data_IF_820216925998
#
_entry.id   IF_820216925998
#
_cell.length_a   1.000
_cell.length_b   1.000
_cell.length_c   1.000
_cell.angle_alpha   90.00
_cell.angle_beta   90.00
_cell.angle_gamma   90.00
#
_symmetry.space_group_name_H-M   'P 1'
#
loop_
_entity.id
_entity.type
_entity.pdbx_description
1 polymer ?
#
# COMPACT_ATOMS: atom_id res chain seq x y z
N UNK A 1 -26.59 44.79 18.62
CA UNK A 1 -25.24 43.99 18.08
C UNK A 1 -23.91 45.61 18.22
N UNK A 2 -23.33 45.76 19.15
CA UNK A 2 -22.44 46.21 19.50
C UNK A 2 -21.16 46.31 18.93
N UNK A 3 -20.31 46.90 18.47
CA UNK A 3 -19.29 46.88 17.81
C UNK A 3 -18.31 46.18 18.15
N UNK A 4 -17.76 46.13 19.41
CA UNK A 4 -17.20 44.92 19.71
C UNK A 4 -17.45 43.40 19.65
N UNK A 5 -18.72 43.13 19.66
CA UNK A 5 -18.82 41.84 19.10
C UNK A 5 -18.44 41.88 17.44
N UNK A 6 -19.02 42.49 16.73
CA UNK A 6 -18.26 41.87 15.23
C UNK A 6 -16.89 42.15 15.06
N UNK A 7 -15.92 42.84 16.30
CA UNK A 7 -14.33 42.96 16.18
C UNK A 7 -14.38 41.03 16.66
N UNK A 8 -14.85 41.12 18.11
CA UNK A 8 -14.98 39.26 18.01
C UNK A 8 -15.10 38.15 17.10
N UNK A 9 -16.11 38.19 16.81
CA UNK A 9 -16.81 37.38 15.09
C UNK A 9 -15.27 37.77 14.51
N UNK A 10 -14.82 38.77 14.05
CA UNK A 10 -13.84 39.26 12.93
C UNK A 10 -12.53 38.31 13.65
N UNK A 11 -12.07 38.12 14.65
CA UNK A 11 -10.93 37.45 15.04
C UNK A 11 -10.93 36.03 15.42
N UNK A 12 -12.21 35.58 15.67
CA UNK A 12 -12.61 34.03 16.15
C UNK A 12 -12.73 33.63 13.87
N UNK A 13 -13.34 34.26 13.53
CA UNK A 13 -13.13 33.73 11.79
C UNK A 13 -11.77 33.96 11.33
N UNK A 14 -11.07 34.46 11.71
CA UNK A 14 -9.27 34.74 11.60
C UNK A 14 -8.59 33.35 12.10
N UNK A 15 -8.71 33.14 13.37
CA UNK A 15 -8.16 32.47 14.09
C UNK A 15 -8.77 30.86 13.41
N UNK A 16 -9.95 30.78 13.01
CA UNK A 16 -10.22 29.47 12.32
C UNK A 16 -9.96 29.14 10.98
N UNK A 17 -9.31 30.18 9.95
CA UNK A 17 -9.30 30.27 9.12
C UNK A 17 -7.61 29.97 8.72
N UNK A 18 -6.83 30.36 9.86
CA UNK A 18 -5.91 30.04 10.42
C UNK A 18 -5.36 28.71 10.72
N UNK A 19 -6.25 28.29 11.37
CA UNK A 19 -6.44 26.88 11.63
C UNK A 19 -6.69 25.95 11.01
N UNK A 20 -7.39 26.13 9.75
CA UNK A 20 -7.86 25.27 8.49
C UNK A 20 -6.81 25.38 7.78
N UNK A 21 -6.28 26.27 7.55
CA UNK A 21 -4.61 26.77 6.63
C UNK A 21 -3.77 25.26 7.63
N UNK A 22 -3.65 25.63 8.83
CA UNK A 22 -2.51 25.00 9.23
C UNK A 22 -2.80 23.29 8.78
N UNK A 23 -3.53 22.75 9.64
CA UNK A 23 -5.09 22.00 9.22
C UNK A 23 -3.78 21.27 7.81
N UNK A 24 -4.46 21.90 6.90
CA UNK A 24 -4.39 21.80 5.50
C UNK A 24 -2.82 21.77 5.51
N UNK A 25 -1.96 22.28 5.26
CA UNK A 25 -0.48 22.34 5.51
C UNK A 25 0.33 21.30 6.14
N UNK A 26 -0.13 21.05 7.20
CA UNK A 26 -0.16 19.32 8.14
C UNK A 26 -0.48 18.26 7.53
N UNK A 27 -1.58 18.28 6.94
CA UNK A 27 -2.07 17.21 5.91
C UNK A 27 -1.59 16.77 5.03
N UNK A 28 -1.10 17.87 4.01
CA UNK A 28 -1.02 17.83 2.39
C UNK A 28 0.26 18.01 2.08
N UNK A 29 0.94 19.27 3.09
CA UNK A 29 2.66 19.85 2.91
C UNK A 29 3.69 18.27 3.28
N UNK A 30 3.72 17.24 2.38
CA UNK A 30 4.63 16.57 2.28
C UNK A 30 6.04 16.81 1.41
N UNK A 31 7.31 16.70 1.68
CA UNK A 31 8.52 16.60 1.46
C UNK A 31 9.10 16.63 -0.10
N UNK A 32 9.51 17.57 -0.68
CA UNK A 32 10.22 16.92 -2.28
C UNK A 32 9.07 17.72 -3.25
N UNK A 33 8.99 17.53 -4.33
CA UNK A 33 8.26 17.90 -5.66
C UNK A 33 7.93 16.42 -6.22
N UNK A 34 6.72 16.64 -6.52
CA UNK A 34 5.95 15.37 -7.53
C UNK A 34 6.58 15.60 -8.89
N UNK A 35 6.82 14.46 -9.76
CA UNK A 35 7.60 14.70 -11.07
C UNK A 35 6.37 15.11 -12.02
N UNK A 36 5.96 16.20 -12.29
CA UNK A 36 4.94 16.67 -13.55
C UNK A 36 5.74 16.52 -15.43
N UNK A 37 6.78 15.76 -15.12
CA UNK A 37 7.13 15.73 -17.08
C UNK A 37 6.66 14.80 -17.62
N UNK A 38 7.05 14.26 -18.52
CA UNK A 38 6.37 13.29 -19.73
C UNK A 38 7.42 11.93 -19.01
N UNK A 39 6.79 10.93 -19.09
CA UNK A 39 7.41 9.74 -18.69
C UNK A 39 8.86 9.42 -19.42
N UNK A 40 9.87 9.02 -18.98
CA UNK A 40 10.98 8.97 -19.82
C UNK A 40 10.27 7.53 -20.83
N UNK A 41 11.20 7.20 -21.66
CA UNK A 41 11.18 5.48 -22.07
C UNK A 41 11.57 4.62 -20.96
N UNK A 42 11.10 3.69 -20.77
CA UNK A 42 11.17 2.29 -20.21
C UNK A 42 12.84 2.28 -20.68
N UNK A 43 13.58 1.52 -19.78
CA UNK A 43 14.93 0.88 -19.48
C UNK A 43 14.62 -0.73 -20.17
N UNK A 44 15.30 -1.54 -20.45
CA UNK A 44 15.33 -3.11 -20.72
C UNK A 44 14.81 -3.37 -19.47
N UNK A 45 15.53 -3.18 -17.83
CA UNK A 45 15.30 -3.38 -16.78
C UNK A 45 13.90 -3.36 -16.00
N UNK A 46 13.10 -2.21 -16.74
CA UNK A 46 12.13 -1.99 -16.51
C UNK A 46 11.04 -2.67 -17.16
N UNK A 47 11.49 -3.07 -18.62
CA UNK A 47 10.43 -4.16 -19.65
C UNK A 47 10.50 -5.22 -18.56
N UNK A 48 11.45 -5.83 -18.66
CA UNK A 48 12.03 -7.22 -18.06
C UNK A 48 11.20 -7.42 -16.61
N UNK A 49 11.02 -6.31 -15.73
CA UNK A 49 10.48 -5.84 -14.29
C UNK A 49 8.63 -6.17 -14.48
N UNK A 50 8.22 -5.13 -15.92
CA UNK A 50 6.79 -5.11 -16.16
C UNK A 50 6.16 -6.93 -16.70
N UNK A 51 7.25 -7.25 -17.54
CA UNK A 51 7.12 -8.78 -17.72
C UNK A 51 6.79 -9.55 -17.08
N UNK A 52 7.71 -9.69 -16.05
CA UNK A 52 7.66 -10.38 -14.85
C UNK A 52 6.36 -9.98 -13.69
N UNK A 53 6.21 -8.72 -13.42
CA UNK A 53 4.99 -8.22 -12.68
C UNK A 53 3.23 -8.92 -13.32
N UNK A 54 4.03 -8.59 -14.55
CA UNK A 54 2.38 -9.41 -15.68
C UNK A 54 2.52 -10.76 -15.37
N UNK A 55 3.48 -11.57 -15.44
CA UNK A 55 3.19 -13.14 -14.76
C UNK A 55 2.47 -13.61 -13.97
N UNK A 56 3.18 -12.78 -12.42
CA UNK A 56 2.63 -13.19 -11.09
C UNK A 56 1.13 -12.46 -11.09
N UNK A 57 0.33 -10.97 -11.48
CA UNK A 57 -0.78 -11.32 -11.76
C UNK A 57 -1.41 -12.00 -12.13
N UNK A 58 -1.09 -12.44 -13.30
CA UNK A 58 -1.63 -13.55 -14.41
C UNK A 58 -2.01 -14.90 -13.43
N UNK A 59 -1.03 -14.96 -12.86
CA UNK A 59 -1.27 -16.56 -12.07
C UNK A 59 -1.69 -16.25 -11.25
N UNK A 60 -1.70 -15.49 -10.03
CA UNK A 60 -2.91 -15.04 -8.77
C UNK A 60 -4.28 -14.48 -9.20
N UNK A 61 -4.11 -14.06 -10.17
CA UNK A 61 -5.86 -12.98 -10.33
C UNK A 61 -6.38 -13.87 -11.93
N UNK A 62 -6.18 -15.33 -12.02
CA UNK A 62 -6.47 -16.16 -13.19
C UNK A 62 -7.90 -16.51 -12.96
N UNK A 63 -8.51 -16.16 -12.06
CA UNK A 63 -9.62 -16.23 -11.15
C UNK A 63 -10.43 -16.31 -9.87
N UNK A 64 -11.57 -15.60 -9.33
CA UNK A 64 -11.75 -15.65 -8.54
C UNK A 64 -11.22 -16.49 -6.95
N UNK A 65 -10.44 -15.47 -6.10
CA UNK A 65 -9.36 -16.47 -5.00
C UNK A 65 -9.78 -15.52 -3.78
N UNK A 66 -10.94 -16.66 -3.15
CA UNK A 66 -10.91 -16.37 -1.79
C UNK A 66 -11.83 -17.16 -1.09
N UNK A 67 -12.32 -16.65 0.24
CA UNK A 67 -12.95 -18.34 1.01
C UNK A 67 -13.94 -18.82 0.28
N UNK A 68 -14.80 -18.58 -0.52
CA UNK A 68 -15.75 -18.77 -1.39
C UNK A 68 -15.47 -19.42 -2.64
N UNK A 69 -14.13 -19.38 -2.80
CA UNK A 69 -13.53 -19.96 -3.92
C UNK A 69 -12.02 -20.49 -3.63
N UNK A 70 -11.92 -21.66 -2.55
CA UNK A 70 -11.06 -21.76 -1.43
C UNK A 70 -9.84 -22.79 -2.10
N UNK A 71 -10.40 -23.19 -3.16
CA UNK A 71 -9.15 -24.17 -4.40
C UNK A 71 -8.44 -23.15 -4.96
N UNK A 72 -9.27 -21.91 -5.17
CA UNK A 72 -8.51 -20.80 -6.02
C UNK A 72 -7.20 -19.88 -5.30
N UNK A 73 -8.08 -19.77 -3.66
CA UNK A 73 -7.04 -19.26 -2.64
C UNK A 73 -5.92 -20.05 -2.14
N UNK A 74 -5.85 -21.30 -2.20
CA UNK A 74 -4.89 -22.21 -1.74
C UNK A 74 -4.17 -22.10 -3.26
N UNK A 75 -4.24 -21.98 -4.46
CA UNK A 75 -3.34 -22.10 -5.84
C UNK A 75 -2.99 -20.85 -5.54
N UNK A 76 -3.16 -19.66 -5.29
CA UNK A 76 -2.95 -18.63 -5.02
C UNK A 76 -1.54 -18.05 -4.11
N UNK A 77 -2.08 -18.71 -2.95
CA UNK A 77 -1.42 -19.26 -1.71
C UNK A 77 0.10 -19.84 -2.27
N UNK A 78 0.06 -21.08 -2.87
CA UNK A 78 1.07 -22.02 -3.47
C UNK A 78 2.06 -21.55 -4.18
N UNK A 79 1.48 -20.48 -5.13
CA UNK A 79 2.29 -19.83 -6.22
C UNK A 79 3.29 -19.01 -5.34
N UNK A 80 2.96 -18.19 -4.41
CA UNK A 80 3.62 -17.02 -4.24
C UNK A 80 4.71 -18.14 -2.91
N UNK A 81 4.42 -18.74 -1.78
CA UNK A 81 5.53 -19.78 -1.70
C UNK A 81 6.05 -19.97 -2.69
N UNK A 82 6.20 -20.51 -3.49
CA UNK A 82 6.89 -21.48 -4.69
C UNK A 82 7.95 -20.36 -5.47
N UNK A 83 6.96 -19.17 -5.55
CA UNK A 83 7.95 -18.10 -6.00
C UNK A 83 9.42 -17.65 -5.15
N UNK A 84 8.35 -17.35 -4.26
CA UNK A 84 9.53 -16.94 -2.80
C UNK A 84 10.59 -17.81 -2.66
N UNK A 85 10.00 -19.32 -2.43
CA UNK A 85 11.50 -20.28 -1.96
C UNK A 85 12.17 -20.17 -3.38
N UNK A 86 11.89 -20.55 -4.50
CA UNK A 86 12.50 -20.37 -5.59
C UNK A 86 14.01 -19.24 -5.47
N UNK A 87 13.64 -18.10 -4.71
CA UNK A 87 14.30 -17.26 -4.35
C UNK A 87 15.13 -17.34 -3.29
N UNK A 88 14.73 -18.86 -2.96
CA UNK A 88 15.85 -18.68 -1.69
C UNK A 88 15.22 -18.13 -0.33
N UNK A 89 14.18 -17.87 -0.36
CA UNK A 89 13.28 -17.24 1.14
C UNK A 89 12.77 -18.66 2.05
N UNK A 90 12.81 -18.70 3.55
CA UNK A 90 12.02 -19.69 4.25
C UNK A 90 10.71 -18.97 4.27
N UNK A 91 9.61 -19.41 3.61
CA UNK A 91 8.15 -18.63 4.04
C UNK A 91 7.53 -19.41 5.25
N UNK A 92 6.92 -18.56 6.12
CA UNK A 92 6.70 -18.71 7.52
C UNK A 92 5.28 -18.87 7.14
N UNK A 93 4.36 -19.92 7.40
CA UNK A 93 2.61 -19.57 7.49
C UNK A 93 2.45 -19.40 8.47
N UNK A 94 1.24 -17.98 8.88
CA UNK A 94 0.47 -17.56 10.27
C UNK A 94 -1.03 -18.31 9.44
N UNK A 95 -1.07 -19.85 9.96
CA UNK A 95 -2.27 -19.98 9.82
C UNK A 95 -3.74 -19.78 11.24
N UNK A 96 -4.79 -19.82 11.08
CA UNK A 96 -5.90 -19.29 11.56
C UNK A 96 -7.03 -19.90 10.88
N UNK A 97 -8.17 -20.78 11.72
CA UNK A 97 -9.40 -21.02 11.22
C UNK A 97 -10.41 -19.76 11.42
N UNK A 98 -11.66 -20.08 10.12
CA UNK A 98 -12.31 -18.79 10.01
C UNK A 98 -13.61 -19.82 9.42
N UNK A 99 -14.50 -20.30 10.70
CA UNK A 99 -15.52 -20.77 10.48
C UNK A 99 -15.01 -22.26 10.27
N UNK A 100 -15.35 -22.91 9.26
CA UNK A 100 -15.25 -24.37 8.68
C UNK A 100 -13.39 -24.25 7.56
N UNK A 101 -13.12 -22.91 7.47
CA UNK A 101 -11.98 -23.09 6.57
C UNK A 101 -11.07 -22.54 7.27
N UNK A 102 -9.51 -23.43 6.95
CA UNK A 102 -8.01 -23.25 7.58
C UNK A 102 -7.15 -21.83 6.49
N UNK A 103 -7.27 -20.74 7.02
CA UNK A 103 -6.54 -19.57 6.21
C UNK A 103 -5.16 -19.50 6.83
N UNK A 104 -4.93 -18.88 5.60
CA UNK A 104 -3.51 -18.16 6.14
C UNK A 104 -2.68 -17.11 5.58
N UNK A 105 -1.95 -16.28 6.59
CA UNK A 105 -0.92 -15.07 6.10
C UNK A 105 0.27 -16.00 5.70
N UNK A 106 1.14 -15.37 4.78
CA UNK A 106 2.61 -16.06 4.50
C UNK A 106 3.55 -14.76 4.90
N UNK A 107 4.42 -15.15 5.38
CA UNK A 107 5.87 -14.26 5.57
C UNK A 107 7.25 -14.69 5.20
N UNK A 108 7.88 -13.88 4.57
CA UNK A 108 9.42 -14.09 4.77
C UNK A 108 9.97 -12.60 5.20
N UNK A 109 11.42 -13.20 5.65
CA UNK A 109 12.33 -11.84 6.38
C UNK A 109 13.35 -11.63 5.90
N UNK A 110 13.96 -11.01 4.98
CA UNK A 110 14.95 -10.23 5.38
C UNK A 110 16.08 -9.51 6.68
N UNK A 111 16.73 -10.63 6.66
CA UNK A 111 17.42 -10.48 8.51
C UNK A 111 18.66 -9.41 8.32
N UNK A 112 18.63 -8.65 9.54
CA UNK A 112 20.09 -7.61 9.65
C UNK A 112 21.30 -8.28 9.46
N UNK A 113 21.92 -7.36 8.98
CA UNK A 113 23.38 -8.13 9.35
C UNK A 113 23.98 -9.27 10.67
N UNK A 114 24.81 -9.78 10.85
CA UNK A 114 25.00 -10.40 12.19
C UNK A 114 25.76 -9.74 12.61
N UNK A 115 25.30 -9.28 14.25
CA UNK A 115 25.35 -9.25 15.63
C UNK A 115 25.08 -7.84 15.29
N UNK A 116 23.62 -7.40 14.83
CA UNK A 116 22.87 -6.24 15.64
C UNK A 116 22.45 -6.02 16.87
N UNK A 117 22.53 -5.25 17.77
CA UNK A 117 22.57 -5.20 19.28
C UNK A 117 20.78 -4.73 19.17
N UNK A 118 20.73 -4.16 18.30
CA UNK A 118 18.77 -4.12 18.36
C UNK A 118 18.33 -3.57 17.05
N UNK A 119 17.21 -4.29 16.63
CA UNK A 119 16.23 -4.20 15.55
C UNK A 119 15.41 -3.60 15.56
N UNK A 120 14.85 -2.93 14.55
CA UNK A 120 13.45 -2.32 14.50
C UNK A 120 12.90 -2.95 13.30
N UNK A 121 11.58 -3.52 13.14
CA UNK A 121 11.27 -4.00 12.28
C UNK A 121 10.46 -3.31 10.60
N UNK A 122 10.16 -3.20 9.93
CA UNK A 122 9.34 -2.72 8.87
C UNK A 122 8.68 -3.84 7.92
N UNK A 123 7.10 -3.57 8.08
CA UNK A 123 6.52 -4.90 7.43
C UNK A 123 6.11 -4.37 6.09
N UNK A 124 6.68 -4.58 4.80
CA UNK A 124 5.55 -4.53 3.82
C UNK A 124 4.86 -5.46 3.55
N UNK A 125 3.41 -4.95 3.10
CA UNK A 125 2.28 -6.02 2.47
C UNK A 125 1.59 -6.28 1.69
N UNK A 126 0.97 -6.62 1.33
CA UNK A 126 -0.27 -6.84 0.25
C UNK A 126 -1.26 -8.21 1.00
N UNK A 127 -2.42 -8.02 0.42
CA UNK A 127 -3.32 -8.93 0.39
C UNK A 127 -3.57 -9.68 -0.97
N UNK A 128 -3.66 -10.96 -0.85
CA UNK A 128 -3.46 -12.23 -1.90
C UNK A 128 -4.98 -12.47 -2.06
N UNK A 129 -5.98 -12.17 -1.30
CA UNK A 129 -7.91 -12.67 -1.41
C UNK A 129 -8.10 -11.59 -2.44
N UNK A 130 -9.44 -11.64 -2.94
CA UNK A 130 -10.06 -11.11 -3.74
C UNK A 130 -11.46 -10.97 -3.68
N UNK A 131 -12.03 -9.61 -4.22
CA UNK A 131 -13.67 -9.55 -4.08
C UNK A 131 -14.42 -10.54 -4.73
N UNK A 132 -15.14 -11.18 -3.92
CA UNK A 132 -16.46 -12.20 -4.52
C UNK A 132 -16.30 -13.02 -5.87
N UNK A 133 -16.40 -12.39 -6.57
CA UNK A 133 -15.71 -13.02 -8.07
C UNK A 133 -15.40 -12.33 -8.92
N UNK A 134 -14.82 -11.20 -8.13
CA UNK A 134 -13.71 -10.63 -9.38
C UNK A 134 -12.27 -11.34 -9.50
N UNK A 135 -11.93 -11.39 -10.39
CA UNK A 135 -10.81 -11.85 -10.68
C UNK A 135 -9.76 -11.27 -9.40
N UNK A 136 -9.65 -10.11 -9.44
CA UNK A 136 -8.42 -9.47 -8.44
C UNK A 136 -7.33 -9.15 -9.00
N UNK A 137 -7.02 -8.95 -10.19
CA UNK A 137 -5.91 -8.44 -11.22
C UNK A 137 -5.51 -7.10 -10.34
N UNK A 138 -6.23 -6.42 -10.43
CA UNK A 138 -5.17 -4.76 -9.59
C UNK A 138 -5.14 -4.62 -8.34
N UNK A 139 -7.00 -5.24 -7.67
CA UNK A 139 -7.17 -5.53 -6.45
C UNK A 139 -7.34 -6.81 -6.15
N UNK A 140 -5.85 -7.46 -5.30
CA UNK A 140 -5.02 -6.58 -5.17
C UNK A 140 -3.79 -7.69 -5.63
N UNK A 141 -4.10 -8.28 -6.81
CA UNK A 141 -2.92 -9.22 -7.63
C UNK A 141 -2.15 -8.29 -7.99
N UNK A 142 -1.52 -6.65 -8.35
CA UNK A 142 -0.85 -5.64 -8.48
C UNK A 142 0.46 -5.62 -7.15
N UNK A 143 -0.40 -5.06 -6.20
CA UNK A 143 0.31 -5.40 -4.61
C UNK A 143 0.97 -6.58 -4.83
N UNK A 144 0.36 -8.14 -4.68
CA UNK A 144 1.18 -9.18 -4.79
C UNK A 144 2.41 -9.15 -5.44
N UNK A 145 2.42 -9.22 -6.75
CA UNK A 145 2.82 -9.22 -7.41
C UNK A 145 4.43 -8.18 -7.62
N UNK A 146 3.78 -6.81 -7.16
CA UNK A 146 5.21 -5.64 -6.69
C UNK A 146 5.75 -6.59 -5.51
N UNK A 147 5.17 -6.98 -4.43
CA UNK A 147 5.54 -7.73 -3.42
C UNK A 147 6.34 -8.85 -3.65
N UNK A 148 6.48 -9.98 -4.50
CA UNK A 148 7.55 -10.84 -5.26
C UNK A 148 8.18 -10.13 -5.61
N UNK A 149 8.35 -9.45 -6.46
CA UNK A 149 9.57 -8.63 -6.98
C UNK A 149 10.44 -7.97 -6.30
N UNK A 150 9.80 -7.40 -5.19
CA UNK A 150 10.46 -6.62 -3.81
C UNK A 150 11.26 -7.58 -3.23
N UNK A 151 10.85 -9.01 -2.79
CA UNK A 151 11.40 -9.88 -2.87
C UNK A 151 12.71 -10.23 -3.37
N UNK A 152 12.36 -10.55 -4.86
CA UNK A 152 13.47 -10.97 -5.31
C UNK A 152 14.57 -9.76 -5.63
N UNK A 153 14.30 -8.66 -5.63
CA UNK A 153 15.26 -7.32 -6.01
C UNK A 153 15.40 -7.04 -4.44
N UNK A 154 15.06 -6.85 -3.59
CA UNK A 154 15.95 -6.81 -2.03
C UNK A 154 16.90 -8.43 -1.35
N UNK A 155 16.56 -8.71 -1.93
CA UNK A 155 17.04 -10.73 -1.53
C UNK A 155 18.24 -10.50 -1.31
N UNK A 156 19.88 -9.59 -1.88
CA UNK A 156 20.79 -9.45 -1.36
C UNK A 156 20.93 -7.74 -0.64
N UNK A 157 19.81 -7.57 0.38
CA UNK A 157 19.80 -6.41 1.10
C UNK A 157 20.24 -7.02 2.34
N UNK A 158 21.26 -6.50 3.19
CA UNK A 158 21.41 -6.95 4.97
C UNK A 158 21.81 -5.65 5.78
N UNK A 159 20.39 -4.86 5.99
CA UNK A 159 20.48 -3.77 6.11
C UNK A 159 21.43 -3.81 8.03
N UNK A 160 21.49 -2.78 8.19
CA UNK A 160 22.30 -2.93 9.81
C UNK A 160 21.91 -3.27 10.85
N UNK A 161 19.94 -2.70 10.77
CA UNK A 161 19.42 -2.71 12.43
C UNK A 161 18.11 -3.09 11.56
N UNK A 162 17.84 -2.99 10.80
CA UNK A 162 16.50 -2.92 10.70
C UNK A 162 16.36 -4.23 9.88
N UNK A 163 15.03 -5.08 10.68
CA UNK A 163 14.41 -6.63 9.85
C UNK A 163 13.19 -6.06 9.06
N UNK A 164 13.19 -6.72 7.63
CA UNK A 164 12.22 -6.46 6.43
C UNK A 164 11.77 -7.68 6.78
N UNK A 165 10.36 -7.31 6.79
CA UNK A 165 9.06 -8.39 7.06
C UNK A 165 8.52 -8.26 5.52
N UNK A 166 8.09 -9.34 4.85
CA UNK A 166 7.51 -9.52 3.13
C UNK A 166 6.29 -10.03 4.15
N UNK A 167 4.98 -9.47 3.64
CA UNK A 167 3.74 -9.97 4.58
C UNK A 167 2.70 -10.17 3.20
N UNK A 168 1.92 -11.35 2.94
CA UNK A 168 1.06 -11.35 2.09
C UNK A 168 -0.31 -11.63 3.03
N UNK A 169 -1.57 -11.17 3.09
CA UNK A 169 -2.76 -11.52 4.02
C UNK A 169 -3.77 -12.10 3.34
N UNK A 170 -4.29 -12.52 3.99
CA UNK A 170 -5.76 -12.93 3.49
C UNK A 170 -6.68 -12.57 4.33
N UNK A 171 -7.71 -12.34 3.48
CA UNK A 171 -9.14 -12.28 4.11
C UNK A 171 -9.23 -10.62 4.56
N UNK A 172 -8.64 -9.89 3.60
CA UNK A 172 -9.04 -8.20 3.49
C UNK A 172 -9.98 -8.01 3.07
N UNK A 173 -10.52 -8.93 2.20
CA UNK A 173 -11.83 -8.38 1.43
C UNK A 173 -12.94 -8.33 2.16
N UNK A 174 -14.06 -7.79 2.14
CA UNK A 174 -15.28 -8.10 2.75
C UNK A 174 -15.77 -9.58 2.12
N UNK A 175 -16.43 -10.63 3.43
CA UNK A 175 -17.27 -9.83 4.65
C UNK A 175 -16.32 -9.71 5.63
N UNK A 176 -14.77 -10.13 5.53
CA UNK A 176 -13.68 -10.08 6.74
C UNK A 176 -13.11 -8.62 6.76
N UNK A 177 -13.50 -7.94 6.36
CA UNK A 177 -12.63 -6.15 6.11
C UNK A 177 -13.02 -5.61 7.25
N UNK A 178 -12.33 -5.12 8.15
CA UNK A 178 -12.12 -4.87 9.38
C UNK A 178 -12.71 -5.93 10.53
N UNK A 179 -12.50 -7.20 10.12
CA UNK A 179 -13.32 -7.96 11.28
C UNK A 179 -12.07 -9.06 11.87
N UNK A 180 -12.21 -9.38 13.38
CA UNK A 180 -11.20 -9.83 13.95
C UNK A 180 -10.68 -11.20 12.63
N UNK A 181 -10.96 -11.42 11.56
CA UNK A 181 -10.36 -12.69 10.95
C UNK A 181 -9.88 -12.07 9.70
N UNK A 182 -9.88 -10.73 9.35
CA UNK A 182 -9.09 -10.17 8.56
C UNK A 182 -7.25 -10.20 9.08
N UNK A 183 -7.17 -11.14 7.62
CA UNK A 183 -5.37 -11.43 8.04
C UNK A 183 -4.77 -10.65 8.36
N UNK A 184 -4.31 -9.40 7.77
CA UNK A 184 -3.44 -8.39 8.43
C UNK A 184 -3.80 -7.84 9.96
N UNK A 185 -5.20 -7.69 10.30
CA UNK A 185 -5.52 -7.57 11.64
C UNK A 185 -4.60 -8.19 12.53
N UNK A 186 -5.12 -9.89 12.04
CA UNK A 186 -4.05 -10.95 13.34
C UNK A 186 -2.76 -10.96 12.99
N UNK A 187 -2.27 -10.56 11.88
CA UNK A 187 -0.72 -10.51 11.53
C UNK A 187 -0.56 -9.15 12.67
N UNK A 188 -1.12 -8.02 13.08
CA UNK A 188 -0.81 -7.16 13.71
C UNK A 188 -0.63 -7.18 15.10
N UNK A 189 -2.26 -7.91 15.22
CA UNK A 189 -1.73 -9.06 16.76
C UNK A 189 -0.81 -9.23 17.09
N UNK A 190 -0.77 -10.40 16.23
CA UNK A 190 0.95 -11.55 16.52
C UNK A 190 1.43 -10.61 16.76
N UNK A 191 1.87 -9.33 16.33
CA UNK A 191 3.16 -8.44 16.32
C UNK A 191 3.50 -8.14 17.92
N UNK A 192 2.01 -7.01 17.49
CA UNK A 192 2.07 -6.15 19.13
C UNK A 192 2.00 -7.32 20.89
N UNK A 193 1.64 -8.86 20.66
CA UNK A 193 1.65 -9.73 21.32
C UNK A 193 2.75 -10.18 21.96
N UNK A 194 3.88 -10.20 20.73
CA UNK A 194 5.03 -10.50 20.58
C UNK A 194 5.97 -9.50 20.84
N UNK A 195 5.46 -7.88 21.30
CA UNK A 195 6.72 -6.96 21.32
C UNK A 195 7.16 -6.35 20.20
N UNK A 196 6.79 -6.90 18.96
CA UNK A 196 7.45 -6.55 18.02
C UNK A 196 7.73 -5.22 18.14
N UNK A 197 9.62 -4.51 17.36
CA UNK A 197 9.91 -3.25 17.40
C UNK A 197 9.19 -2.70 16.01
N UNK A 198 7.69 -2.68 15.54
CA UNK A 198 7.58 -2.69 14.38
C UNK A 198 7.54 -0.83 14.26
N UNK A 199 9.11 -0.52 13.63
CA UNK A 199 9.34 1.08 12.96
C UNK A 199 7.68 1.46 12.20
N UNK A 200 7.67 0.61 11.10
CA UNK A 200 7.19 0.71 9.77
C UNK A 200 5.90 0.15 9.50
N UNK A 201 5.19 0.07 9.17
CA UNK A 201 3.92 -0.71 8.45
C UNK A 201 4.09 0.11 6.64
N UNK A 202 3.95 -0.90 5.73
CA UNK A 202 3.74 -0.35 4.06
C UNK A 202 2.53 -0.92 3.70
N UNK A 203 1.82 -1.03 3.25
CA UNK A 203 0.53 -1.30 2.77
C UNK A 203 0.75 -1.40 1.19
N UNK A 204 0.85 -2.13 0.01
CA UNK A 204 0.68 -2.30 -1.73
C UNK A 204 -0.62 -2.34 -1.82
N UNK A 205 -1.44 -1.27 -1.83
CA UNK A 205 -3.18 -1.30 -2.62
C UNK A 205 -3.20 -1.01 -3.30
N UNK A 206 -3.93 -1.95 -4.44
CA UNK A 206 -4.26 -1.90 -5.86
C UNK A 206 -3.24 -0.32 -6.74
N UNK A 207 -1.98 -0.91 -7.27
CA UNK A 207 -1.12 0.22 -7.73
C UNK A 207 -0.52 -0.30 -9.30
N UNK A 208 -1.80 -0.58 -10.15
CA UNK A 208 -1.68 -1.26 -10.97
C UNK A 208 -2.19 -0.44 -12.28
N UNK A 209 -3.22 0.06 -11.98
CA UNK A 209 -4.62 0.93 -12.87
C UNK A 209 -3.81 2.65 -13.27
N UNK A 210 -3.60 3.11 -14.57
CA UNK A 210 -3.39 4.38 -14.70
C UNK A 210 -3.90 5.07 -15.84
N UNK A 211 -4.40 6.29 -16.05
CA UNK A 211 -4.82 6.86 -17.11
C UNK A 211 -4.55 8.31 -16.89
N UNK A 212 -4.35 8.50 -18.57
CA UNK A 212 -3.88 10.45 -18.88
C UNK A 212 -5.29 11.66 -19.10
N UNK A 213 -6.41 10.23 -19.24
CA UNK A 213 -7.71 11.40 -19.30
C UNK A 213 -8.06 11.88 -18.38
N UNK A 214 -8.50 13.25 -18.82
CA UNK A 214 -9.40 14.36 -17.87
C UNK A 214 -10.49 13.83 -17.42
N UNK A 215 -10.66 13.82 -16.29
CA UNK A 215 -12.15 13.00 -15.15
C UNK A 215 -11.82 11.47 -15.04
N UNK A 216 -10.02 10.83 -15.75
CA UNK A 216 -10.43 9.48 -14.98
C UNK A 216 -9.98 9.27 -13.10
N UNK A 217 -9.90 10.83 -13.05
CA UNK A 217 -9.72 10.64 -11.15
C UNK A 217 -10.86 11.21 -10.50
N UNK A 218 -11.34 10.86 -9.45
CA UNK A 218 -12.33 11.31 -8.57
C UNK A 218 -11.68 11.22 -7.03
N UNK A 219 -11.93 11.96 -5.80
CA UNK A 219 -11.74 11.91 -4.84
C UNK A 219 -13.06 12.47 -3.62
N UNK A 220 -12.92 12.20 -2.52
CA UNK A 220 -13.51 12.01 -1.68
C UNK A 220 -13.46 14.10 -1.40
N UNK A 221 -14.80 14.83 -1.09
CA UNK A 221 -14.37 16.01 -0.47
C UNK A 221 -13.51 16.17 0.66
N UNK A 222 -12.84 17.36 0.65
CA UNK A 222 -12.64 18.37 -0.56
C UNK A 222 -11.58 18.55 -1.12
N UNK A 223 -10.40 16.84 -1.55
CA UNK A 223 -9.73 16.69 -1.80
C UNK A 223 -9.94 17.07 -3.92
N UNK A 224 -10.83 16.86 -4.19
CA UNK A 224 -11.15 17.25 -5.46
C UNK A 224 -10.48 18.68 -5.90
N UNK A 225 -10.76 19.73 -5.13
CA UNK A 225 -10.53 21.49 -5.11
C UNK A 225 -9.25 21.46 -5.33
N UNK A 226 -7.79 20.02 -4.66
CA UNK A 226 -6.44 20.21 -4.63
C UNK A 226 -5.87 19.85 -5.38
N UNK A 227 -6.17 18.69 -5.92
CA UNK A 227 -5.45 17.39 -6.30
C UNK A 227 -6.21 17.54 -8.12
N UNK A 228 -4.92 17.02 -9.05
CA UNK A 228 -5.73 16.96 -10.84
C UNK A 228 -6.49 15.50 -10.90
N UNK A 229 -7.74 15.81 -11.76
CA UNK A 229 -8.59 15.32 -11.76
C UNK A 229 -7.83 14.06 -12.98
N UNK A 230 -6.68 13.55 -12.72
CA UNK A 230 -6.25 12.50 -13.59
C UNK A 230 -5.19 11.90 -13.20
N UNK A 231 -5.29 10.34 -13.52
CA UNK A 231 -5.28 9.20 -12.87
C UNK A 231 -3.95 8.59 -12.65
N UNK A 232 -3.30 9.58 -13.21
CA UNK A 232 -1.92 9.13 -13.77
C UNK A 232 -0.52 9.16 -12.67
N UNK A 233 -0.80 9.39 -11.11
CA UNK A 233 0.00 9.39 -10.17
C UNK A 233 0.20 8.02 -9.12
N UNK A 234 1.03 7.50 -8.81
CA UNK A 234 0.94 7.25 -7.13
C UNK A 234 0.53 7.76 -6.23
N UNK A 235 -0.49 7.57 -5.40
CA UNK A 235 -1.06 8.27 -3.98
C UNK A 235 -0.13 7.52 -3.04
N UNK A 236 0.18 8.12 -1.75
CA UNK A 236 0.86 7.89 -0.23
C UNK A 236 0.01 8.41 0.55
N UNK A 237 -0.85 7.55 1.43
CA UNK A 237 -1.83 7.63 2.25
C UNK A 237 -1.84 7.34 3.38
N UNK A 238 -1.91 8.42 4.47
CA UNK A 238 -2.09 7.65 5.89
C UNK A 238 -2.70 7.82 7.12
N UNK A 239 -3.03 7.77 7.99
CA UNK A 239 -3.82 8.45 9.35
C UNK A 239 -2.40 9.51 9.85
N UNK A 240 -3.04 10.45 10.92
CA UNK A 240 -2.47 11.72 11.04
C UNK A 240 -0.84 11.22 12.30
N UNK A 241 -1.58 9.83 12.70
CA UNK A 241 -0.09 9.40 13.65
C UNK A 241 0.90 8.70 12.87
N UNK A 242 0.32 8.65 11.06
CA UNK A 242 1.81 8.05 10.53
C UNK A 242 2.32 9.32 9.23
N UNK A 243 1.80 10.72 9.87
CA UNK A 243 2.95 11.69 9.08
C UNK A 243 3.86 11.59 8.86
N UNK A 244 5.07 11.52 9.87
CA UNK A 244 6.33 11.55 9.44
C UNK A 244 6.46 10.40 8.68
N UNK A 245 6.14 9.26 8.53
CA UNK A 245 6.24 7.86 7.61
C UNK A 245 5.95 8.15 6.26
N UNK A 246 4.57 8.55 6.01
CA UNK A 246 4.53 9.36 5.12
C UNK A 246 5.51 10.28 4.60
N UNK A 247 5.66 11.38 5.23
CA UNK A 247 6.78 11.89 4.59
C UNK A 247 8.05 11.31 4.22
N UNK A 248 8.41 10.64 4.49
CA UNK A 248 9.68 10.13 4.91
C UNK A 248 9.99 9.11 3.37
N UNK A 249 8.78 8.46 3.61
CA UNK A 249 8.35 7.32 2.18
C UNK A 249 8.21 8.37 0.98
N UNK A 250 7.40 9.44 0.88
CA UNK A 250 6.95 9.98 -0.01
C UNK A 250 8.69 11.20 -0.38
N UNK A 251 9.37 11.56 0.17
CA UNK A 251 10.66 12.09 0.14
C UNK A 251 11.74 11.27 -0.37
N UNK A 252 11.56 9.83 0.09
CA UNK A 252 12.35 8.84 -0.60
C UNK A 252 12.23 8.61 -1.90
N UNK A 253 10.97 8.35 -2.33
CA UNK A 253 9.97 7.89 -3.65
C UNK A 253 10.10 9.26 -4.94
N UNK A 254 10.33 10.52 -4.29
CA UNK A 254 10.15 11.66 -5.25
C UNK A 254 11.87 11.56 -5.68
N UNK A 255 12.88 11.41 -4.58
CA UNK A 255 14.19 11.88 -5.08
C UNK A 255 14.81 10.49 -5.72
N UNK A 256 14.11 9.09 -5.81
CA UNK A 256 14.69 8.10 -6.62
C UNK A 256 14.00 8.06 -8.05
N UNK A 257 12.75 8.79 -8.17
CA UNK A 257 11.84 8.09 -9.46
C UNK A 257 10.96 9.37 -9.95
N UNK A 258 11.13 9.26 -11.61
CA UNK A 258 10.41 10.21 -12.73
C UNK A 258 9.33 9.65 -12.83
N UNK A 259 8.23 9.69 -11.78
CA UNK A 259 7.11 8.90 -11.89
C UNK A 259 5.83 9.86 -10.65
N UNK A 260 5.04 10.73 -11.39
CA UNK A 260 3.42 11.69 -11.22
C UNK A 260 3.70 11.08 -9.64
N UNK A 261 4.03 11.62 -8.06
CA UNK A 261 3.10 11.14 -6.96
C UNK A 261 2.29 11.98 -5.72
N UNK A 262 1.26 11.75 -5.21
CA UNK A 262 0.58 12.94 -4.51
C UNK A 262 0.29 12.23 -3.16
N UNK A 263 0.50 12.91 -1.96
CA UNK A 263 -0.18 11.88 -0.75
C UNK A 263 -0.40 12.83 0.46
N UNK A 264 -0.47 12.77 1.43
CA UNK A 264 -0.71 12.71 2.89
C UNK A 264 -1.56 12.20 4.06
N UNK A 265 -1.85 12.98 4.93
CA UNK A 265 -2.63 12.02 5.93
C UNK A 265 -4.30 13.24 5.78
N UNK A 266 -4.92 11.63 6.34
CA UNK A 266 -6.50 12.32 6.44
C UNK A 266 -6.88 11.19 8.05
N UNK A 267 -8.22 11.66 8.50
CA UNK A 267 -8.50 10.88 9.62
C UNK A 267 -9.01 9.86 8.99
N UNK A 268 -9.02 8.58 9.53
CA UNK A 268 -9.25 7.34 8.73
C UNK A 268 -10.91 6.76 8.74
N UNK A 269 -12.04 7.84 9.16
CA UNK A 269 -13.39 7.95 8.66
C UNK A 269 -13.67 8.48 7.38
N UNK A 270 -12.50 9.27 7.04
CA UNK A 270 -12.58 9.95 5.58
C UNK A 270 -12.54 8.21 4.97
N UNK A 271 -13.47 8.32 3.67
CA UNK A 271 -13.43 7.27 2.96
C UNK A 271 -12.05 7.26 1.94
N UNK A 272 -11.44 5.64 2.33
CA UNK A 272 -10.53 5.03 1.04
C UNK A 272 -9.28 5.50 2.04
N UNK A 273 -9.25 6.36 3.10
CA UNK A 273 -8.18 6.57 4.01
C UNK A 273 -7.62 5.61 5.12
N UNK A 274 -8.67 4.52 5.61
CA UNK A 274 -8.12 3.14 6.14
C UNK A 274 -8.72 2.01 5.63
N UNK A 275 -8.42 2.00 4.30
CA UNK A 275 -9.07 0.99 3.62
C UNK A 275 -8.14 -0.05 3.15
N UNK A 276 -7.71 -0.43 3.64
CA UNK A 276 -6.28 -1.62 3.41
C UNK A 276 -5.81 -1.99 4.33
N UNK A 277 -4.90 -3.19 4.73
CA UNK A 277 -4.32 -3.73 5.86
C UNK A 277 -3.59 -2.86 6.83
N UNK A 278 -3.07 -1.32 5.81
CA UNK A 278 -2.42 -0.50 7.10
C UNK A 278 -3.08 -0.05 7.83
N UNK A 279 -4.47 0.17 8.27
CA UNK A 279 -5.63 0.65 8.61
C UNK A 279 -5.60 -0.80 10.15
N UNK A 280 -5.49 -2.20 9.95
CA UNK A 280 -5.48 -3.20 10.67
C UNK A 280 -3.98 -2.43 12.22
N UNK A 281 -3.03 -2.41 11.13
CA UNK A 281 -1.95 -2.12 11.96
C UNK A 281 -1.68 -0.40 12.67
N UNK A 282 -2.09 0.34 12.37
CA UNK A 282 -2.80 1.71 13.03
C UNK A 282 -3.99 1.39 14.46
N UNK A 283 -4.75 0.43 14.00
CA UNK A 283 -5.56 -0.02 15.51
C UNK A 283 -4.61 -0.56 16.39
N UNK A 284 -3.32 -0.94 16.69
CA UNK A 284 -1.98 -1.70 17.56
C UNK A 284 -1.38 -0.81 17.58
N UNK A 285 -1.59 0.67 16.79
CA UNK A 285 -0.87 1.56 17.40
C UNK A 285 0.73 1.88 16.76
N UNK A 286 0.52 1.27 15.32
CA UNK A 286 1.57 1.02 14.91
C UNK A 286 1.80 2.18 13.54
N UNK A 287 3.00 3.32 12.97
CA UNK A 287 2.63 3.60 12.58
C UNK A 287 2.63 2.82 10.82
N UNK A 288 1.44 3.05 10.11
CA UNK A 288 1.41 2.26 9.16
C UNK A 288 0.33 3.47 8.11
N UNK A 289 0.72 2.93 6.75
CA UNK A 289 0.48 3.58 5.73
C UNK A 289 0.38 2.67 4.08
N UNK A 290 -0.70 2.84 3.42
CA UNK A 290 -0.54 2.53 1.96
C UNK A 290 -0.13 3.34 1.37
N UNK A 291 0.19 2.53 -0.22
CA UNK A 291 0.88 3.07 -1.38
C UNK A 291 -0.21 2.61 -2.70
N UNK A 292 -0.95 3.12 -3.36
CA UNK A 292 -1.98 3.26 -4.03
C UNK A 292 -2.43 3.95 -5.15
N UNK A 293 -2.86 3.23 -6.25
CA UNK A 293 -3.91 3.83 -7.32
C UNK A 293 -4.85 4.76 -7.24
N UNK A 294 -5.32 4.46 -5.70
CA UNK A 294 -7.24 5.31 -5.21
C UNK A 294 -7.96 4.02 -6.08
N UNK A 295 -7.57 3.12 -5.94
CA UNK A 295 -8.78 2.33 -7.57
C UNK A 295 -10.32 2.52 -7.15
N UNK A 296 -10.59 2.76 -6.17
CA UNK A 296 -12.37 3.13 -5.40
C UNK A 296 -12.71 4.52 -6.44
N UNK A 297 -11.68 5.50 -6.66
CA UNK A 297 -11.75 6.63 -6.80
C UNK A 297 -11.86 6.94 -8.62
N UNK A 298 -10.74 6.18 -8.83
CA UNK A 298 -9.79 5.98 -9.98
C UNK A 298 -10.51 4.68 -11.53
N UNK A 299 -10.60 3.43 -10.68
CA UNK A 299 -10.30 1.85 -11.38
C UNK A 299 -11.61 1.85 -12.09
N UNK A 300 -12.49 1.70 -12.66
CA UNK A 300 -13.90 1.60 -13.37
C UNK A 300 -13.94 0.11 -12.78
N UNK A 301 -13.14 -0.89 -12.84
CA UNK A 301 -13.48 -2.34 -12.54
C UNK A 301 -12.95 -2.89 -11.56
N UNK A 302 -13.01 -1.84 -10.30
CA UNK A 302 -12.65 -2.14 -9.27
C UNK A 302 -13.86 -2.93 -8.26
N UNK A 303 -13.54 -4.03 -7.83
CA UNK A 303 -14.53 -4.95 -6.60
C UNK A 303 -15.79 -5.95 -8.45
N UNK A 304 -15.02 -5.65 -9.57
CA UNK A 304 -15.62 -6.69 -10.37
C UNK A 304 -15.27 -8.05 -11.30
N UNK A 305 -16.20 -8.31 -12.11
CA UNK A 305 -15.00 -9.95 -12.51
C UNK A 305 -15.04 -8.98 -13.96
N UNK A 306 -14.76 -8.08 -14.08
CA UNK A 306 -13.96 -7.56 -15.39
C UNK A 306 -12.39 -6.95 -14.98
N UNK A 307 -11.83 -6.91 -13.54
CA UNK A 307 -10.48 -6.82 -12.97
C UNK A 307 -10.17 -7.92 -13.75
N UNK A 308 -9.44 -8.19 -14.43
CA UNK A 308 -8.34 -8.97 -15.17
C UNK A 308 -7.13 -8.21 -15.48
N UNK A 309 -6.12 -8.95 -15.74
CA UNK A 309 -4.31 -8.71 -15.86
C UNK A 309 -4.75 -7.88 -17.11
N UNK A 310 -5.77 -7.64 -17.75
CA UNK A 310 -4.87 -6.98 -19.77
C UNK A 310 -5.56 -5.45 -19.10
N UNK A 311 -6.11 -5.23 -18.00
CA UNK A 311 -6.29 -4.05 -17.61
C UNK A 311 -5.48 -3.37 -17.13
N UNK A 312 -4.29 -3.64 -16.68
CA UNK A 312 -3.36 -3.00 -15.85
C UNK A 312 -2.70 -2.45 -16.73
N UNK A 313 -1.43 -1.51 -16.42
CA UNK A 313 -0.14 -0.34 -16.50
C UNK A 313 0.97 -1.53 -16.33
N UNK A 314 1.30 -2.33 -16.71
CA UNK A 314 2.07 -2.56 -16.24
C UNK A 314 3.67 -2.04 -16.57
N UNK A 315 3.90 -1.37 -17.40
CA UNK A 315 4.97 -0.31 -17.02
C UNK A 315 5.02 0.48 -15.95
N UNK A 316 3.91 1.33 -15.70
CA UNK A 316 3.81 2.04 -15.10
C UNK A 316 3.76 1.68 -13.37
N UNK A 317 3.65 -0.12 -13.32
CA UNK A 317 3.37 -0.50 -12.08
C UNK A 317 4.89 -1.21 -11.93
N UNK A 318 5.80 -1.31 -13.14
CA UNK A 318 6.90 -1.85 -13.11
C UNK A 318 7.82 -0.42 -12.12
N UNK A 319 7.57 1.21 -12.53
CA UNK A 319 8.40 2.11 -12.64
C UNK A 319 7.81 2.30 -10.57
N UNK A 320 6.55 2.30 -10.26
CA UNK A 320 6.29 2.37 -8.97
C UNK A 320 6.83 1.21 -8.02
N UNK A 321 6.75 -0.10 -8.35
CA UNK A 321 7.88 -0.92 -8.05
C UNK A 321 9.17 -0.70 -7.76
N UNK A 322 9.74 0.08 -8.54
CA UNK A 322 10.87 0.10 -8.36
C UNK A 322 11.78 1.65 -7.91
N UNK A 323 10.87 1.97 -7.77
CA UNK A 323 10.59 3.15 -6.87
C UNK A 323 10.48 2.87 -5.61
N UNK A 324 9.20 2.08 -5.01
CA UNK A 324 9.21 1.53 -3.72
C UNK A 324 10.44 0.74 -3.78
N UNK A 325 10.92 0.11 -4.31
CA UNK A 325 12.10 -0.59 -4.00
C UNK A 325 13.77 -0.09 -3.55
N UNK A 326 13.59 0.90 -4.26
CA UNK A 326 14.82 2.33 -3.64
C UNK A 326 14.25 3.21 -2.04
N UNK A 327 12.89 3.08 -2.05
CA UNK A 327 12.33 3.36 -0.74
C UNK A 327 12.63 2.46 0.37
N UNK A 328 12.53 1.37 0.42
CA UNK A 328 12.81 0.28 1.03
C UNK A 328 14.05 0.08 2.02
N UNK A 329 15.28 -0.01 0.63
CA UNK A 329 16.66 0.06 0.53
C UNK A 329 16.80 1.62 1.47
N UNK A 330 16.73 2.77 1.49
CA UNK A 330 16.47 4.08 2.27
C UNK A 330 16.56 3.62 3.28
N UNK A 331 15.13 3.52 3.71
CA UNK A 331 14.56 3.63 4.91
C UNK A 331 14.81 2.23 5.93
N UNK A 332 15.74 1.27 5.42
CA UNK A 332 16.18 0.06 6.03
C UNK A 332 16.90 -0.07 6.59
N UNK A 333 18.10 0.98 6.11
CA UNK A 333 19.59 1.45 6.44
C UNK A 333 19.83 1.55 8.00
#
# INVERSE_FOLDING_TARGET
MTRDFWIGALYAAIATLIGVIALFWYSLGMPGHSYDGPLPRATPEEDDLAARLRRHVVAVASAPHNIRHDDNLEKAARYIEDVLASEGYRVVPQSYDVAEWTVRNLEVAIEPRKNASSTTTIVIGAHYDSYLDAPGANDNGSGVAALLELARLLKDLRPRRTRLLLAFFVNEEPPYFQTDDMGSLRYAQMLAERKEPVSAMISLETIGYFSDAPGSQQYPQPFSAVFSNRGNFVAFVGMPGSRNLVAEVMKSFRAHTDFPSIGGVAPGFIPGINWSDHGSFAEYGFRAMMITDTAVFRYPHYHKPTDTPERLDYERLARVTKGVERVVREIAE
#
